data_IF_646740251413
#
_entry.id   IF_646740251413
#
_cell.length_a   1.000
_cell.length_b   1.000
_cell.length_c   1.000
_cell.angle_alpha   90.00
_cell.angle_beta   90.00
_cell.angle_gamma   90.00
#
_symmetry.space_group_name_H-M   'P 1'
#
loop_
_entity.id
_entity.type
_entity.pdbx_description
1 polymer ?
#
# COMPACT_ATOMS: atom_id res chain seq x y z
N UNK A 1 -26.67 -26.68 -3.39
CA UNK A 1 -24.86 -25.72 -2.58
C UNK A 1 -25.19 -24.43 -3.87
N UNK A 2 -26.04 -23.64 -3.62
CA UNK A 2 -25.98 -22.14 -4.13
C UNK A 2 -24.82 -21.44 -3.52
N UNK A 3 -23.98 -21.41 -4.94
CA UNK A 3 -23.38 -19.83 -5.69
C UNK A 3 -22.45 -19.05 -4.20
N UNK A 4 -21.28 -20.03 -3.91
CA UNK A 4 -20.31 -18.42 -3.30
C UNK A 4 -20.09 -17.46 -3.64
N UNK A 5 -20.21 -17.33 -5.88
CA UNK A 5 -20.38 -16.42 -6.46
C UNK A 5 -21.52 -14.67 -5.83
N UNK A 6 -22.57 -16.09 -5.68
CA UNK A 6 -23.41 -15.09 -5.48
C UNK A 6 -22.91 -13.75 -4.50
N UNK A 7 -22.49 -14.06 -3.13
CA UNK A 7 -22.38 -13.53 -2.30
C UNK A 7 -20.99 -12.50 -2.54
N UNK A 8 -20.33 -13.09 -3.24
CA UNK A 8 -18.77 -12.23 -3.97
C UNK A 8 -19.19 -11.18 -4.54
N UNK A 9 -20.44 -11.57 -5.90
CA UNK A 9 -20.76 -10.05 -6.17
C UNK A 9 -21.31 -9.26 -5.60
N UNK A 10 -21.84 -9.74 -4.26
CA UNK A 10 -22.84 -8.79 -3.66
C UNK A 10 -22.10 -7.91 -2.95
N UNK A 11 -20.99 -8.46 -2.46
CA UNK A 11 -20.38 -8.07 -1.11
C UNK A 11 -19.40 -6.86 -2.37
N UNK A 12 -18.73 -6.69 -3.79
CA UNK A 12 -17.90 -6.18 -4.92
C UNK A 12 -19.39 -5.25 -5.01
N UNK A 13 -19.93 -5.66 -5.16
CA UNK A 13 -21.21 -4.39 -5.46
C UNK A 13 -21.60 -3.36 -4.52
N UNK A 14 -21.22 -3.77 -3.06
CA UNK A 14 -21.73 -2.64 -1.40
C UNK A 14 -20.72 -2.14 -1.11
N UNK A 15 -19.29 -2.64 -1.89
CA UNK A 15 -18.27 -1.92 -1.40
C UNK A 15 -17.34 -1.52 -2.73
N UNK A 16 -17.95 -1.36 -3.92
CA UNK A 16 -17.28 -1.08 -5.08
C UNK A 16 -15.81 0.42 -4.74
N UNK A 17 -16.60 1.51 -4.18
CA UNK A 17 -15.68 2.36 -3.77
C UNK A 17 -14.39 2.06 -2.88
N UNK A 18 -14.26 0.61 -1.96
CA UNK A 18 -12.80 0.47 -1.70
C UNK A 18 -12.77 -0.49 -2.54
N UNK A 19 -12.91 -1.29 -3.06
CA UNK A 19 -12.43 -1.93 -4.40
C UNK A 19 -11.86 -0.99 -5.49
N UNK A 20 -11.99 0.12 -5.59
CA UNK A 20 -11.58 0.92 -6.41
C UNK A 20 -10.34 1.83 -5.64
N UNK A 21 -10.83 2.76 -4.34
CA UNK A 21 -9.72 3.38 -4.26
C UNK A 21 -8.98 2.59 -3.53
N UNK A 22 -8.78 1.57 -2.84
CA UNK A 22 -7.64 0.73 -2.48
C UNK A 22 -6.70 0.63 -3.41
N UNK A 23 -6.70 -0.03 -4.49
CA UNK A 23 -5.27 -0.14 -5.80
C UNK A 23 -5.22 1.40 -6.36
N UNK A 24 -5.74 2.21 -6.19
CA UNK A 24 -5.89 3.54 -6.69
C UNK A 24 -4.84 4.33 -5.21
N UNK A 25 -5.46 4.50 -4.45
CA UNK A 25 -3.96 4.43 -3.20
C UNK A 25 -2.28 4.44 -3.26
N UNK A 26 -2.95 2.64 -3.58
CA UNK A 26 -1.90 1.67 -3.64
C UNK A 26 -0.67 2.53 -4.62
N UNK A 27 -1.38 2.84 -5.97
CA UNK A 27 -0.36 3.51 -7.14
C UNK A 27 0.09 4.53 -6.96
N UNK A 28 -0.89 5.50 -5.97
CA UNK A 28 -0.25 6.89 -6.05
C UNK A 28 1.21 6.51 -5.09
N UNK A 29 0.94 5.76 -4.14
CA UNK A 29 2.03 5.80 -3.38
C UNK A 29 3.42 4.63 -3.98
N UNK A 30 3.22 4.40 -5.06
CA UNK A 30 3.81 3.52 -6.00
C UNK A 30 4.75 4.82 -6.71
N UNK A 31 3.59 4.99 -7.30
CA UNK A 31 3.83 6.55 -8.45
C UNK A 31 5.00 7.18 -7.65
N UNK A 32 4.24 7.90 -6.37
CA UNK A 32 5.29 8.40 -5.47
C UNK A 32 6.81 8.35 -5.04
N UNK A 33 6.78 6.43 -5.16
CA UNK A 33 8.62 6.73 -4.61
C UNK A 33 9.05 6.33 -6.12
N UNK A 34 8.37 6.49 -7.32
CA UNK A 34 9.21 5.98 -8.38
C UNK A 34 9.49 7.60 -8.47
N UNK A 35 8.97 8.72 -8.25
CA UNK A 35 9.59 9.99 -8.64
C UNK A 35 10.66 10.26 -7.61
N UNK A 36 10.61 9.80 -6.46
CA UNK A 36 11.95 9.65 -5.38
C UNK A 36 13.32 9.21 -5.98
N UNK A 37 13.06 7.89 -6.78
CA UNK A 37 14.03 7.54 -7.06
C UNK A 37 15.14 8.13 -8.53
N UNK A 38 14.48 8.78 -9.19
CA UNK A 38 14.60 9.96 -9.67
C UNK A 38 15.56 11.07 -9.02
N UNK A 39 17.05 10.82 -9.29
CA UNK A 39 18.12 11.34 -8.99
C UNK A 39 18.01 12.47 -9.23
N UNK A 40 17.91 13.22 -10.75
CA UNK A 40 17.02 14.67 -11.08
C UNK A 40 16.21 15.40 -10.30
N UNK A 41 15.27 14.74 -9.32
CA UNK A 41 14.29 15.26 -8.77
C UNK A 41 14.54 15.37 -6.87
N UNK A 42 15.30 14.27 -6.64
CA UNK A 42 15.74 14.23 -5.16
C UNK A 42 17.24 13.55 -4.76
N UNK A 43 18.01 14.30 -4.36
CA UNK A 43 19.51 14.27 -3.93
C UNK A 43 19.56 12.66 -3.42
N UNK A 44 20.38 11.65 -3.40
CA UNK A 44 20.00 10.36 -2.58
C UNK A 44 20.37 10.22 -1.11
N UNK A 45 20.85 11.35 -0.74
CA UNK A 45 20.71 11.55 1.03
C UNK A 45 19.78 12.07 1.35
N UNK A 46 18.78 12.38 0.50
CA UNK A 46 17.17 13.06 1.32
C UNK A 46 15.73 12.13 0.92
N UNK A 47 16.24 10.99 0.07
CA UNK A 47 14.82 10.23 -0.15
C UNK A 47 14.24 9.89 0.94
N UNK A 48 13.05 10.15 0.85
CA UNK A 48 12.28 9.77 2.36
C UNK A 48 11.69 7.90 1.32
N UNK A 49 12.02 7.09 2.38
CA UNK A 49 10.47 6.32 2.34
C UNK A 49 9.46 6.45 2.64
N UNK A 50 8.26 5.85 1.91
CA UNK A 50 6.89 5.41 1.91
C UNK A 50 6.98 5.54 3.91
N UNK A 51 6.28 6.12 4.41
CA UNK A 51 5.92 6.50 6.09
C UNK A 51 5.06 4.79 6.52
N UNK A 52 4.66 4.49 5.47
CA UNK A 52 4.15 3.18 5.74
C UNK A 52 4.92 1.51 5.87
N UNK A 53 6.30 1.73 5.01
CA UNK A 53 7.10 1.13 4.78
C UNK A 53 8.26 0.94 6.28
N UNK A 54 8.33 2.74 6.15
CA UNK A 54 8.75 2.93 7.67
C UNK A 54 8.18 2.43 8.82
N UNK A 55 7.42 2.32 9.31
CA UNK A 55 6.42 1.89 9.82
C UNK A 55 6.29 0.50 9.89
N UNK A 56 6.01 -0.18 8.83
CA UNK A 56 6.18 -1.80 8.50
C UNK A 56 7.27 -2.14 9.32
N UNK A 57 8.68 -1.29 9.25
CA UNK A 57 10.21 -1.69 9.27
C UNK A 57 10.33 -1.21 10.55
N UNK A 58 9.66 -0.91 11.29
CA UNK A 58 9.79 -0.02 13.03
C UNK A 58 9.35 -1.52 13.47
N UNK A 59 8.14 -1.69 13.30
CA UNK A 59 7.52 -2.94 13.98
C UNK A 59 7.92 -4.10 13.71
N UNK A 60 8.39 -4.28 12.53
CA UNK A 60 9.40 -5.64 12.41
C UNK A 60 10.54 -6.01 13.04
N UNK A 61 10.99 -4.36 13.03
CA UNK A 61 12.32 -4.05 14.04
C UNK A 61 11.95 -4.23 15.59
N UNK A 62 10.97 -3.78 15.72
CA UNK A 62 10.38 -4.25 17.13
C UNK A 62 10.47 -5.12 17.68
N UNK A 63 9.42 -5.86 16.79
CA UNK A 63 9.57 -7.37 17.22
C UNK A 63 10.73 -8.45 16.98
N UNK A 64 11.68 -8.00 16.22
CA UNK A 64 12.39 -9.00 16.19
C UNK A 64 13.23 -8.71 17.46
N UNK A 65 13.50 -7.32 18.13
CA UNK A 65 14.44 -7.15 19.66
C UNK A 65 13.40 -7.47 20.68
N UNK A 66 11.92 -8.03 21.00
CA UNK A 66 11.35 -8.43 21.77
C UNK A 66 11.13 -10.18 21.93
N UNK A 67 12.05 -10.85 20.81
CA UNK A 67 11.68 -12.05 20.27
C UNK A 67 12.70 -13.27 20.89
#
# INVERSE_FOLDING_TARGET
MGTGMGRAREFLRRNVVLVVMVPVLVGVHFGWQKIQDIEMFVPKQQRQDLPVIEGARYLTERCRVWC
#
